data_IF_054796408426
#
_entry.id   IF_054796408426
#
_cell.length_a   1.000
_cell.length_b   1.000
_cell.length_c   1.000
_cell.angle_alpha   90.00
_cell.angle_beta   90.00
_cell.angle_gamma   90.00
#
_symmetry.space_group_name_H-M   'P 1'
#
loop_
_entity.id
_entity.type
_entity.pdbx_description
1 polymer ?
#
# COMPACT_ATOMS: atom_id res chain seq x y z
N UNK A 1 34.79 -5.54 -3.16
CA UNK A 1 34.63 -4.67 -1.89
C UNK A 1 33.96 -3.44 -2.74
N UNK A 2 32.08 -3.19 -1.87
CA UNK A 2 31.43 -2.79 -2.05
C UNK A 2 31.86 -1.12 -1.75
N UNK A 3 32.13 0.30 -2.73
CA UNK A 3 32.69 0.96 -2.42
C UNK A 3 31.99 2.15 -1.33
N UNK A 4 30.51 2.35 -0.95
CA UNK A 4 30.06 3.45 -0.53
C UNK A 4 29.15 2.46 1.16
N UNK A 5 28.89 3.24 1.89
CA UNK A 5 27.89 3.21 2.82
C UNK A 5 26.55 3.12 2.67
N UNK A 6 26.46 1.80 2.47
CA UNK A 6 24.49 1.93 1.74
C UNK A 6 23.89 1.07 3.26
N UNK A 7 23.30 2.07 3.20
CA UNK A 7 22.23 1.90 4.57
C UNK A 7 21.48 0.87 4.35
N UNK A 8 21.50 -0.77 4.14
CA UNK A 8 20.53 -1.78 3.46
C UNK A 8 19.87 -2.38 5.03
N UNK A 9 18.49 -2.48 4.51
CA UNK A 9 17.73 -3.54 6.31
C UNK A 9 17.52 -4.76 5.47
N UNK A 10 16.97 -5.40 6.65
CA UNK A 10 16.82 -7.09 6.04
C UNK A 10 15.32 -6.87 5.58
N UNK A 11 15.24 -7.58 4.53
CA UNK A 11 13.83 -7.13 3.40
C UNK A 11 14.01 -6.42 2.23
N UNK A 12 15.27 -5.66 2.30
CA UNK A 12 15.18 -4.51 0.97
C UNK A 12 15.52 -5.75 -0.22
N UNK A 13 14.82 -5.07 -1.47
CA UNK A 13 15.05 -5.62 -2.79
C UNK A 13 16.66 -5.08 -3.70
N UNK A 14 17.18 -5.94 -3.96
CA UNK A 14 18.29 -5.28 -4.64
C UNK A 14 18.01 -5.67 -5.99
N UNK A 15 17.49 -4.22 -6.87
CA UNK A 15 17.28 -4.74 -8.15
C UNK A 15 18.65 -3.78 -9.01
N UNK A 16 17.74 -4.20 -10.32
CA UNK A 16 19.17 -3.56 -11.28
C UNK A 16 18.61 -2.41 -11.50
N UNK A 17 19.60 -1.55 -11.71
CA UNK A 17 20.06 0.06 -11.32
C UNK A 17 19.13 0.72 -12.39
N UNK A 18 18.68 -0.21 -13.89
CA UNK A 18 17.65 0.28 -15.06
C UNK A 18 16.49 -0.55 -14.74
N UNK A 19 15.66 -0.92 -13.51
CA UNK A 19 14.62 -1.22 -13.44
C UNK A 19 14.34 -0.34 -12.56
N UNK A 20 12.92 0.07 -13.24
CA UNK A 20 12.04 1.14 -12.67
C UNK A 20 10.94 0.65 -12.24
N UNK A 21 11.29 -0.29 -10.81
CA UNK A 21 10.16 -0.37 -10.19
C UNK A 21 9.11 0.15 -9.35
N UNK A 22 8.23 0.92 -9.27
CA UNK A 22 7.78 1.86 -8.58
C UNK A 22 7.13 1.51 -7.28
N UNK A 23 7.70 2.02 -5.86
CA UNK A 23 7.08 1.41 -4.73
C UNK A 23 5.28 1.85 -4.75
N UNK A 24 4.32 0.98 -3.83
CA UNK A 24 3.35 1.12 -3.67
C UNK A 24 2.95 1.68 -2.74
N UNK A 25 1.99 1.95 -2.19
CA UNK A 25 1.54 2.11 -0.45
C UNK A 25 -0.17 1.21 -0.81
N UNK A 26 -0.41 0.30 -1.91
CA UNK A 26 -1.57 0.07 -2.36
C UNK A 26 -1.65 -1.26 -2.83
N UNK A 27 -2.72 -2.14 -3.18
CA UNK A 27 -2.55 -3.04 -4.51
C UNK A 27 -4.02 -4.16 -4.18
N UNK A 28 -4.61 -4.38 -5.03
CA UNK A 28 -5.52 -5.34 -5.35
C UNK A 28 -4.89 -6.90 -4.82
N UNK A 29 -5.32 -7.48 -4.33
CA UNK A 29 -4.65 -8.84 -3.15
C UNK A 29 -5.88 -10.34 -3.59
N UNK A 30 -5.65 -11.55 -4.18
CA UNK A 30 -6.29 -12.05 -4.07
C UNK A 30 -5.85 -12.96 -2.88
N UNK A 31 -6.95 -13.15 -2.08
CA UNK A 31 -6.78 -13.83 -0.91
C UNK A 31 -7.44 -14.94 -0.34
N UNK A 32 -6.61 -16.16 0.04
CA UNK A 32 -7.17 -17.36 0.90
C UNK A 32 -7.01 -17.08 2.16
N UNK A 33 -8.46 -17.24 2.47
CA UNK A 33 -8.65 -16.59 4.25
C UNK A 33 -8.65 -18.14 5.04
N UNK A 34 -7.80 -18.12 5.83
CA UNK A 34 -7.18 -19.60 7.00
C UNK A 34 -8.17 -19.51 8.53
N UNK A 35 -8.35 -18.25 8.51
CA UNK A 35 -8.99 -17.98 10.15
C UNK A 35 -9.96 -18.33 10.18
N UNK A 36 -10.66 -18.41 11.66
CA UNK A 36 -12.12 -18.50 12.03
C UNK A 36 -12.66 -17.58 12.21
N UNK A 37 -12.18 -16.15 12.66
CA UNK A 37 -12.59 -15.14 13.02
C UNK A 37 -12.24 -14.36 11.24
N UNK A 38 -13.72 -14.11 10.63
CA UNK A 38 -13.71 -13.65 9.19
C UNK A 38 -12.77 -11.89 9.00
N UNK A 39 -12.11 -12.32 7.90
CA UNK A 39 -11.30 -10.79 7.50
C UNK A 39 -12.44 -10.21 6.92
N UNK A 40 -12.31 -8.25 8.01
CA UNK A 40 -13.27 -7.78 7.33
C UNK A 40 -12.47 -6.14 7.17
N UNK A 41 -13.28 -5.62 6.41
CA UNK A 41 -12.98 -4.54 6.05
C UNK A 41 -12.24 -3.16 7.49
N UNK A 42 -10.91 -2.13 7.41
CA UNK A 42 -10.59 -1.94 8.56
C UNK A 42 -9.69 -2.39 9.59
N UNK A 43 -9.82 -3.83 9.48
CA UNK A 43 -8.89 -4.93 10.00
C UNK A 43 -7.36 -4.68 9.42
N UNK A 44 -6.64 -4.72 10.12
CA UNK A 44 -5.03 -4.43 10.24
C UNK A 44 -4.13 -5.81 10.61
N UNK A 45 -3.71 -6.15 9.81
CA UNK A 45 -2.83 -7.51 10.19
C UNK A 45 -1.28 -7.03 9.68
N UNK A 46 -0.30 -8.19 10.52
CA UNK A 46 1.04 -7.88 10.09
C UNK A 46 1.15 -9.15 8.59
N UNK A 47 1.93 -8.05 7.53
CA UNK A 47 1.92 -9.21 6.47
C UNK A 47 3.13 -9.42 5.96
N UNK A 48 3.86 -10.17 5.81
CA UNK A 48 5.26 -10.63 5.25
C UNK A 48 5.15 -10.97 3.80
N UNK A 49 5.98 -10.59 2.76
CA UNK A 49 6.50 -9.86 1.52
C UNK A 49 7.57 -10.67 1.24
N UNK A 50 8.34 -11.97 0.29
CA UNK A 50 9.60 -12.22 0.51
C UNK A 50 10.25 -11.73 1.54
N UNK A 51 11.14 -10.80 2.08
CA UNK A 51 11.81 -11.04 3.10
C UNK A 51 11.45 -9.56 4.10
N UNK A 52 10.67 -9.20 3.59
CA UNK A 52 9.78 -8.21 4.47
C UNK A 52 9.02 -8.03 5.10
N UNK A 53 8.63 -7.95 6.10
CA UNK A 53 7.60 -7.88 7.00
C UNK A 53 7.08 -5.84 6.78
N UNK A 54 5.82 -5.62 6.95
CA UNK A 54 5.11 -4.76 7.40
C UNK A 54 3.71 -4.96 7.93
N UNK A 55 2.84 -3.88 8.17
CA UNK A 55 1.27 -3.81 8.43
C UNK A 55 0.92 -3.27 6.99
N UNK A 56 -0.41 -4.30 7.05
CA UNK A 56 -1.57 -4.13 5.88
C UNK A 56 -2.76 -3.59 6.73
N UNK A 57 -3.66 -3.20 6.45
CA UNK A 57 -4.81 -2.55 6.69
C UNK A 57 -5.55 -3.10 5.18
N UNK A 58 -7.14 -3.59 5.40
CA UNK A 58 -8.09 -4.37 4.50
C UNK A 58 -8.68 -2.91 4.44
N UNK A 59 -8.99 -2.45 3.24
CA UNK A 59 -9.48 -1.20 2.92
C UNK A 59 -10.66 -1.51 2.52
N UNK A 60 -11.40 -3.07 1.34
CA UNK A 60 -12.45 -3.51 0.99
C UNK A 60 -12.16 -4.93 0.80
N UNK A 61 -13.49 -5.69 0.29
CA UNK A 61 -13.69 -7.11 -0.04
C UNK A 61 -14.35 -6.72 -1.32
N UNK A 62 -13.60 -6.45 -2.00
CA UNK A 62 -14.43 -6.55 -3.74
C UNK A 62 -15.22 -7.25 -4.10
N UNK A 63 -15.16 -8.76 -3.89
CA UNK A 63 -15.93 -10.21 -4.65
C UNK A 63 -15.32 -11.17 -3.61
N UNK A 64 -16.10 -12.40 -3.24
CA UNK A 64 -15.70 -13.44 -3.14
C UNK A 64 -15.99 -14.31 -4.43
N UNK A 65 -14.57 -15.40 -4.63
CA UNK A 65 -15.25 -16.46 -5.17
C UNK A 65 -15.97 -17.58 -4.68
N UNK A 66 -16.99 -18.13 -5.51
CA UNK A 66 -17.41 -19.32 -5.39
C UNK A 66 -17.17 -20.33 -5.76
N UNK A 67 -16.35 -21.25 -5.07
CA UNK A 67 -15.63 -21.90 -5.70
C UNK A 67 -15.97 -23.71 -6.63
N UNK A 68 -17.22 -23.40 -5.94
CA UNK A 68 -17.87 -24.58 -7.32
C UNK A 68 -18.33 -24.44 -8.17
N UNK A 69 -18.79 -23.04 -8.95
CA UNK A 69 -18.89 -22.59 -9.63
C UNK A 69 -18.03 -20.83 -10.35
N UNK A 70 -16.91 -20.97 -9.93
CA UNK A 70 -16.06 -19.52 -10.09
C UNK A 70 -17.16 -18.63 -10.15
N UNK A 71 -18.42 -18.09 -9.94
CA UNK A 71 -18.97 -17.12 -9.87
C UNK A 71 -18.01 -16.27 -8.48
N UNK A 72 -18.19 -14.58 -9.20
CA UNK A 72 -17.93 -13.68 -7.99
C UNK A 72 -19.21 -13.33 -7.48
N UNK A 73 -19.08 -12.70 -6.18
CA UNK A 73 -20.16 -12.52 -4.99
C UNK A 73 -20.19 -11.25 -4.17
N UNK A 74 -20.57 -9.75 -4.23
CA UNK A 74 -20.11 -8.91 -3.34
C UNK A 74 -20.53 -9.79 -1.37
N UNK A 75 -19.43 -9.18 -1.32
CA UNK A 75 -19.56 -10.03 0.39
C UNK A 75 -18.68 -8.05 1.43
N UNK A 76 -19.62 -8.88 2.82
CA UNK A 76 -18.82 -7.55 3.46
C UNK A 76 -17.67 -8.20 4.47
N UNK A 77 -17.22 -9.43 4.53
CA UNK A 77 -16.43 -10.34 5.15
C UNK A 77 -15.93 -11.56 4.37
N UNK A 78 -14.89 -12.11 4.12
CA UNK A 78 -14.05 -13.03 3.72
C UNK A 78 -14.03 -13.88 4.64
N UNK A 79 -15.04 -14.85 5.07
CA UNK A 79 -15.39 -16.17 5.97
C UNK A 79 -13.85 -17.13 6.08
N UNK A 80 -13.83 -18.02 7.08
CA UNK A 80 -12.78 -19.10 6.73
C UNK A 80 -12.51 -19.67 5.81
N UNK A 81 -11.73 -20.44 4.56
CA UNK A 81 -11.66 -21.04 3.56
C UNK A 81 -11.99 -19.81 2.43
N UNK A 82 -12.91 -18.69 2.73
CA UNK A 82 -12.93 -17.65 1.42
C UNK A 82 -11.80 -17.55 1.13
N UNK A 83 -12.33 -17.33 -0.55
CA UNK A 83 -11.17 -16.54 -1.39
C UNK A 83 -11.79 -15.55 -2.13
N UNK A 84 -10.69 -14.41 -2.05
CA UNK A 84 -11.66 -13.08 -2.83
C UNK A 84 -10.39 -12.23 -3.18
N UNK A 85 -10.83 -11.46 -4.15
CA UNK A 85 -10.11 -9.93 -4.10
C UNK A 85 -10.29 -8.90 -3.16
N UNK A 86 -9.50 -8.95 -2.64
CA UNK A 86 -9.34 -7.78 -0.92
C UNK A 86 -8.14 -6.32 -1.38
N UNK A 87 -8.60 -5.10 -1.07
CA UNK A 87 -7.71 -4.37 -1.40
C UNK A 87 -6.97 -4.17 -0.16
N UNK A 88 -5.62 -3.49 -0.48
CA UNK A 88 -5.12 -3.78 0.77
C UNK A 88 -4.40 -2.09 0.69
N UNK A 89 -3.94 -1.21 2.03
CA UNK A 89 -3.38 -0.61 1.76
C UNK A 89 -2.25 -1.18 3.29
N UNK A 90 -0.71 -0.33 2.37
CA UNK A 90 0.32 -0.73 3.29
C UNK A 90 0.91 0.28 4.38
N UNK A 91 1.36 -0.06 5.34
CA UNK A 91 2.20 1.46 6.24
C UNK A 91 3.02 1.69 5.66
N UNK A 92 3.93 0.75 4.70
CA UNK A 92 5.27 1.30 3.97
C UNK A 92 5.44 1.33 2.50
N UNK A 93 5.94 2.01 1.80
CA UNK A 93 6.13 1.63 0.33
C UNK A 93 6.78 0.13 0.18
N UNK A 94 5.89 -0.82 -0.66
CA UNK A 94 6.43 -1.56 -1.19
C UNK A 94 6.34 -1.66 -2.21
N UNK A 95 7.67 -2.51 -2.62
CA UNK A 95 7.82 -2.76 -4.35
C UNK A 95 7.57 -4.29 -4.33
N UNK A 96 6.04 -4.19 -5.58
CA UNK A 96 4.98 -5.49 -5.61
C UNK A 96 5.27 -5.64 -7.14
N UNK A 97 5.37 -7.03 -6.97
CA UNK A 97 5.07 -7.27 -8.67
C UNK A 97 3.32 -8.26 -8.92
N UNK A 98 2.76 -8.56 -9.79
CA UNK A 98 1.44 -9.19 -9.91
C UNK A 98 2.28 -10.65 -9.92
N UNK A 99 1.13 -11.83 -8.82
CA UNK A 99 1.74 -12.60 -8.66
C UNK A 99 2.65 -13.94 -10.00
N UNK A 100 1.68 -13.83 -10.92
CA UNK A 100 1.63 -14.26 -11.83
C UNK A 100 3.21 -13.85 -13.14
N UNK A 101 3.59 -12.89 -12.25
CA UNK A 101 5.34 -12.22 -13.07
C UNK A 101 6.28 -12.98 -11.95
N UNK A 102 6.09 -12.43 -10.46
CA UNK A 102 7.02 -13.13 -10.07
C UNK A 102 6.65 -13.51 -8.85
N UNK A 103 6.53 -14.03 -8.26
CA UNK A 103 5.63 -15.20 -7.01
C UNK A 103 6.69 -14.62 -5.33
N UNK A 104 7.78 -14.43 -5.76
CA UNK A 104 8.72 -14.19 -4.35
C UNK A 104 8.31 -12.76 -4.25
N UNK A 105 7.81 -11.63 -5.07
CA UNK A 105 7.64 -10.22 -4.94
C UNK A 105 5.77 -9.97 -4.82
N UNK A 106 5.30 -11.27 -5.47
CA UNK A 106 3.51 -10.66 -5.65
C UNK A 106 2.80 -11.66 -4.59
N UNK A 107 3.87 -13.00 -4.10
CA UNK A 107 3.56 -13.50 -2.96
C UNK A 107 3.57 -12.84 -1.70
N UNK A 108 1.93 -13.05 -0.79
CA UNK A 108 2.38 -13.05 0.94
C UNK A 108 1.75 -13.53 1.82
N UNK A 109 1.70 -13.08 3.06
CA UNK A 109 0.96 -13.97 4.20
C UNK A 109 0.79 -13.06 4.62
N UNK A 110 -0.69 -13.20 5.39
CA UNK A 110 -1.13 -12.55 6.87
C UNK A 110 -1.10 -13.09 7.72
N UNK A 111 -0.64 -12.23 8.97
CA UNK A 111 0.16 -12.68 10.48
C UNK A 111 -0.83 -11.82 11.23
N UNK A 112 -1.66 -12.63 12.00
CA UNK A 112 -2.32 -12.05 13.14
C UNK A 112 -1.16 -11.53 14.20
N UNK A 113 -1.65 -10.11 15.12
CA UNK A 113 -0.97 -9.13 15.55
C UNK A 113 -0.52 -9.54 17.00
N UNK A 114 -1.47 -10.76 17.39
CA UNK A 114 -1.61 -10.37 18.64
C UNK A 114 -0.87 -12.22 19.11
N UNK A 115 -1.01 -13.20 18.50
CA UNK A 115 -1.11 -14.54 18.41
C UNK A 115 0.06 -15.02 17.14
N UNK A 116 0.67 -13.94 16.34
CA UNK A 116 1.47 -14.32 15.53
C UNK A 116 0.80 -15.46 15.04
N UNK A 117 0.24 -15.65 14.76
CA UNK A 117 -0.47 -17.07 13.70
C UNK A 117 -0.90 -16.71 12.13
N UNK A 118 0.07 -17.53 11.50
CA UNK A 118 -0.82 -17.49 9.92
C UNK A 118 -2.22 -17.52 9.68
N UNK A 119 -2.35 -16.34 9.14
CA UNK A 119 -4.16 -16.62 9.04
C UNK A 119 -4.70 -15.89 7.69
N UNK A 120 -3.97 -15.98 6.44
CA UNK A 120 -4.47 -16.09 5.52
C UNK A 120 -3.15 -16.04 4.80
N UNK A 121 -3.43 -16.12 2.79
CA UNK A 121 -1.99 -15.98 1.94
C UNK A 121 -2.68 -15.50 0.96
N UNK A 122 -2.10 -14.46 0.24
CA UNK A 122 -2.52 -13.61 -0.48
C UNK A 122 -1.34 -13.75 -1.95
N UNK A 123 -1.99 -13.52 -2.73
CA UNK A 123 -1.43 -13.28 -4.14
C UNK A 123 -1.40 -11.86 -4.87
N UNK A 124 -0.53 -10.72 -5.24
CA UNK A 124 -0.84 -9.54 -5.95
C UNK A 124 -1.34 -9.72 -6.78
N UNK A 125 -2.57 -9.06 -7.16
CA UNK A 125 -2.74 -9.16 -8.25
C UNK A 125 -2.83 -7.91 -9.35
N UNK A 126 -2.90 -6.45 -8.89
CA UNK A 126 -2.38 -5.25 -9.16
C UNK A 126 -1.60 -4.34 -8.18
N UNK A 127 -0.02 -4.13 -8.40
CA UNK A 127 0.31 -3.15 -7.47
C UNK A 127 -0.83 -1.66 -7.59
N UNK A 128 -1.30 -0.53 -7.21
CA UNK A 128 -2.12 0.40 -7.53
C UNK A 128 -0.64 1.54 -7.45
N UNK A 129 -0.01 2.26 -8.22
CA UNK A 129 0.51 2.66 -8.54
C UNK A 129 -0.32 4.26 -8.55
N UNK A 130 0.27 4.90 -7.17
CA UNK A 130 -0.52 6.15 -6.35
C UNK A 130 0.09 6.69 -7.35
N UNK A 131 -0.31 7.35 -8.68
CA UNK A 131 -0.19 8.81 -9.11
C UNK A 131 0.63 9.70 -7.96
N UNK A 132 1.69 9.84 -8.04
CA UNK A 132 2.73 11.03 -7.67
C UNK A 132 1.43 12.04 -7.31
N UNK A 133 0.22 12.16 -6.02
CA UNK A 133 0.30 13.60 -5.69
C UNK A 133 1.38 14.54 -5.62
N UNK A 134 2.04 15.03 -6.85
CA UNK A 134 2.61 16.36 -7.05
C UNK A 134 2.17 17.09 -5.96
N UNK A 135 2.81 16.92 -4.67
CA UNK A 135 2.58 17.49 -3.23
C UNK A 135 1.66 18.51 -3.78
N UNK A 136 0.34 18.59 -3.37
CA UNK A 136 -0.56 19.64 -3.78
C UNK A 136 0.16 20.69 -3.38
N UNK A 137 0.65 21.66 -4.28
CA UNK A 137 1.27 22.86 -4.01
C UNK A 137 0.50 23.96 -3.44
N UNK A 138 0.38 24.31 -2.45
CA UNK A 138 -0.45 24.60 -1.71
C UNK A 138 -2.16 24.93 -1.28
N UNK A 139 -2.90 24.67 -0.45
CA UNK A 139 -4.02 24.83 -0.88
C UNK A 139 -4.87 25.73 -0.96
N UNK A 140 -5.95 25.69 -1.53
CA UNK A 140 -6.73 27.10 -1.71
C UNK A 140 -6.54 28.14 -0.97
N UNK A 141 -6.68 27.88 0.63
CA UNK A 141 -6.93 28.34 1.79
C UNK A 141 -5.36 28.89 2.11
N UNK A 142 -4.14 28.08 1.92
CA UNK A 142 -2.28 28.71 1.76
C UNK A 142 -2.46 29.58 0.99
N UNK A 143 -2.93 29.24 -0.63
CA UNK A 143 -2.66 30.73 -0.92
C UNK A 143 -3.53 31.97 -0.78
N UNK A 144 -4.74 32.31 -0.52
CA UNK A 144 -5.29 33.27 -0.40
C UNK A 144 -4.83 33.61 0.97
N UNK A 145 -4.83 33.02 2.45
CA UNK A 145 -3.60 33.43 3.33
C UNK A 145 -2.50 34.24 3.10
N UNK A 146 -1.43 33.40 1.79
CA UNK A 146 -0.52 34.18 1.75
C UNK A 146 -0.85 35.81 0.93
N UNK A 147 -1.80 35.89 -0.14
CA UNK A 147 -1.79 36.77 -0.64
C UNK A 147 -2.04 37.92 0.36
N UNK A 148 -3.48 37.60 2.06
CA UNK A 148 -3.71 38.48 2.40
C UNK A 148 -2.39 39.15 3.43
N UNK A 149 -1.57 38.14 3.92
CA UNK A 149 -0.20 38.21 4.18
C UNK A 149 0.84 39.47 4.24
N UNK A 150 0.64 39.23 2.35
CA UNK A 150 1.63 40.17 1.17
C UNK A 150 1.25 41.63 1.63
N UNK A 151 -0.56 41.80 1.47
CA UNK A 151 -1.09 42.69 1.24
C UNK A 151 -1.11 43.35 2.29
N UNK A 152 -1.09 42.85 3.82
CA UNK A 152 -1.72 43.55 4.67
C UNK A 152 -0.44 43.74 5.77
N UNK A 153 0.38 43.05 5.50
CA UNK A 153 1.66 43.38 6.39
C UNK A 153 2.89 42.80 5.45
N UNK A 154 3.46 44.13 4.75
CA UNK A 154 4.46 43.83 3.82
C UNK A 154 5.67 43.47 4.28
N UNK A 155 5.52 43.93 5.76
CA UNK A 155 7.19 44.10 6.41
C UNK A 155 7.38 42.59 6.91
N UNK A 156 7.00 41.36 6.36
CA UNK A 156 7.07 40.28 7.48
C UNK A 156 8.48 39.53 5.77
N UNK A 157 8.44 40.26 4.48
CA UNK A 157 8.80 39.97 3.41
C UNK A 157 8.32 37.87 3.05
N UNK A 158 6.96 37.68 3.46
CA UNK A 158 6.51 36.71 2.88
C UNK A 158 6.99 36.32 1.36
N UNK A 159 7.23 35.20 1.09
CA UNK A 159 7.64 34.74 -0.21
C UNK A 159 6.44 34.58 -1.26
N UNK A 160 6.24 34.87 -2.27
CA UNK A 160 5.08 34.02 -3.25
C UNK A 160 5.16 32.94 -3.54
N UNK A 161 4.11 32.19 -2.80
CA UNK A 161 3.84 30.79 -3.11
C UNK A 161 3.31 30.39 -4.31
N UNK A 162 2.92 31.38 -5.56
CA UNK A 162 3.07 30.74 -6.67
C UNK A 162 4.41 31.54 -7.67
N UNK A 163 5.35 31.74 -7.16
CA UNK A 163 6.76 32.23 -7.62
C UNK A 163 6.81 33.58 -8.69
N UNK A 164 5.94 34.41 -8.35
CA UNK A 164 5.62 35.58 -8.95
C UNK A 164 7.04 36.53 -8.51
N UNK A 165 7.30 37.23 -9.09
CA UNK A 165 8.49 38.21 -9.44
C UNK A 165 7.84 39.14 -8.19
#
# INVERSE_FOLDING_TARGET
MLKDEIDISRGDLLVDAQASLPAVQSASIVVVWMAEQPLTPGQSYDIKIAGKKTRARVDAIRYQVDINNLTQREVESLPLNGIGLVELTFDEPLVLDPYQQNPVTGGLIFIDRLTNVTVGSGMVNEPHLQASTSASQYSAFELELNQLIRKHFPHWDARDLLGGK
#
